data_IF_649549217011
#
_entry.id   IF_649549217011
#
_cell.length_a   1.000
_cell.length_b   1.000
_cell.length_c   1.000
_cell.angle_alpha   90.00
_cell.angle_beta   90.00
_cell.angle_gamma   90.00
#
_symmetry.space_group_name_H-M   'P 1'
#
loop_
_entity.id
_entity.type
_entity.pdbx_description
1 polymer ?
#
# COMPACT_ATOMS: atom_id res chain seq x y z
N UNK A 1 -17.99 -3.08 6.70
CA UNK A 1 -18.05 -1.38 7.23
C UNK A 1 -18.72 -1.41 8.78
N UNK A 2 -19.53 -2.00 9.32
CA UNK A 2 -19.73 -2.03 10.71
C UNK A 2 -18.80 -2.52 11.96
N UNK A 3 -18.40 -3.47 11.72
CA UNK A 3 -17.36 -3.53 12.81
C UNK A 3 -16.03 -2.79 12.56
N UNK A 4 -15.96 -2.39 11.56
CA UNK A 4 -15.25 -1.06 11.29
C UNK A 4 -15.43 0.22 12.05
N UNK A 5 -16.49 0.52 11.68
CA UNK A 5 -17.17 2.33 12.60
C UNK A 5 -17.05 1.71 14.01
N UNK A 6 -17.74 0.52 14.35
CA UNK A 6 -17.30 0.03 15.69
C UNK A 6 -16.21 0.52 16.31
N UNK A 7 -15.06 0.18 15.95
CA UNK A 7 -13.97 0.27 16.85
C UNK A 7 -13.33 1.45 16.87
N UNK A 8 -14.27 2.30 15.87
CA UNK A 8 -13.56 3.96 15.70
C UNK A 8 -14.57 4.61 16.56
N UNK A 9 -16.11 4.61 16.82
CA UNK A 9 -16.78 4.82 17.69
C UNK A 9 -15.95 4.68 19.10
N UNK A 10 -15.31 3.16 19.69
CA UNK A 10 -14.76 3.25 20.47
C UNK A 10 -13.37 4.16 21.01
N UNK A 11 -12.43 4.48 19.90
CA UNK A 11 -11.70 5.21 19.80
C UNK A 11 -11.90 6.59 19.45
N UNK A 12 -12.96 7.38 19.87
CA UNK A 12 -13.18 8.69 20.02
C UNK A 12 -13.18 9.06 18.45
N UNK A 13 -13.03 8.23 17.37
CA UNK A 13 -13.36 8.83 15.79
C UNK A 13 -11.78 9.03 14.96
N UNK A 14 -10.96 9.03 15.67
CA UNK A 14 -9.30 9.26 15.42
C UNK A 14 -9.07 8.90 14.48
N UNK A 15 -8.44 8.83 13.34
CA UNK A 15 -7.67 8.00 12.32
C UNK A 15 -6.91 7.08 13.41
N UNK A 16 -6.41 5.89 13.13
CA UNK A 16 -5.92 4.78 13.57
C UNK A 16 -4.76 4.99 12.62
N UNK A 17 -3.22 5.10 13.82
CA UNK A 17 -1.72 5.26 13.37
C UNK A 17 -1.44 3.69 13.37
N UNK A 18 -0.85 3.32 12.26
CA UNK A 18 -0.08 2.28 11.78
C UNK A 18 1.05 2.47 11.21
N UNK A 19 2.52 1.69 11.54
CA UNK A 19 3.62 1.93 11.13
C UNK A 19 3.85 1.41 10.23
N UNK A 20 2.71 0.60 9.89
CA UNK A 20 2.70 -0.18 8.03
C UNK A 20 1.11 -0.83 8.31
N UNK A 21 0.73 -0.70 7.03
CA UNK A 21 -0.49 -1.41 6.16
C UNK A 21 -0.38 -2.29 5.46
N UNK A 22 -0.62 -3.42 5.52
CA UNK A 22 -1.01 -4.58 4.31
C UNK A 22 -2.22 -4.23 3.66
N UNK A 23 -2.00 -4.08 2.07
CA UNK A 23 -3.14 -3.97 1.25
C UNK A 23 -3.96 -5.11 1.64
N UNK A 24 -5.30 -5.01 1.65
CA UNK A 24 -6.39 -5.58 1.22
C UNK A 24 -6.28 -6.24 0.07
N UNK A 25 -6.50 -7.59 -0.41
CA UNK A 25 -6.43 -8.17 -1.53
C UNK A 25 -6.21 -7.87 -2.68
N UNK A 26 -4.69 -8.52 -2.45
CA UNK A 26 -3.26 -8.07 -3.04
C UNK A 26 -3.32 -6.91 -3.68
N UNK A 27 -4.25 -6.15 -3.64
CA UNK A 27 -4.48 -4.06 -4.42
C UNK A 27 -4.67 -4.32 -4.88
N UNK A 28 -6.39 -5.03 -5.15
CA UNK A 28 -7.61 -4.72 -5.59
C UNK A 28 -8.15 -3.26 -5.64
N UNK A 29 -8.35 -2.51 -6.68
CA UNK A 29 -8.77 -1.37 -6.54
C UNK A 29 -10.25 -1.19 -5.25
N UNK A 30 -10.91 -2.10 -5.53
CA UNK A 30 -12.36 -2.51 -4.81
C UNK A 30 -12.42 -2.33 -3.26
N UNK A 31 -10.94 -2.83 -2.88
CA UNK A 31 -10.84 -3.16 -1.51
C UNK A 31 -9.88 -2.20 -0.32
N UNK A 32 -9.12 -1.14 -0.94
CA UNK A 32 -8.58 -0.05 -0.57
C UNK A 32 -9.09 1.18 -0.45
N UNK A 33 -10.21 1.97 -0.13
CA UNK A 33 -10.99 2.54 -0.72
C UNK A 33 -10.54 3.74 -0.13
N UNK A 34 -11.25 5.37 -0.65
CA UNK A 34 -10.68 6.22 0.26
C UNK A 34 -11.72 6.52 1.82
N UNK A 35 -12.80 5.82 1.50
CA UNK A 35 -13.63 5.80 3.15
C UNK A 35 -12.80 5.69 3.78
N UNK A 36 -11.88 4.28 3.69
CA UNK A 36 -11.07 3.23 4.53
C UNK A 36 -9.88 4.18 4.93
N UNK A 37 -9.23 4.81 4.12
CA UNK A 37 -8.00 5.60 3.88
C UNK A 37 -8.08 6.31 4.68
N UNK A 38 -8.85 7.38 4.49
CA UNK A 38 -8.81 8.80 5.63
C UNK A 38 -9.27 8.03 6.95
N UNK A 39 -9.28 6.94 7.42
CA UNK A 39 -10.07 6.37 8.84
C UNK A 39 -8.54 6.07 9.21
N UNK A 40 -7.32 5.65 8.54
CA UNK A 40 -5.55 5.55 8.80
C UNK A 40 -5.20 6.54 8.49
N UNK A 41 -3.79 6.32 9.43
CA UNK A 41 -2.65 7.62 9.14
C UNK A 41 -1.58 6.58 9.31
N UNK A 42 -0.94 6.49 7.72
CA UNK A 42 0.12 5.30 7.50
C UNK A 42 0.66 5.68 6.53
N UNK A 43 2.23 5.84 6.66
CA UNK A 43 3.11 6.37 5.27
C UNK A 43 3.98 5.10 4.62
N UNK A 44 3.10 3.54 4.88
CA UNK A 44 4.08 2.35 4.61
C UNK A 44 3.09 1.69 4.01
N UNK A 45 2.83 1.20 2.86
CA UNK A 45 1.80 0.08 2.09
C UNK A 45 2.88 -1.41 1.97
N UNK A 46 2.35 -2.44 2.12
CA UNK A 46 3.03 -3.23 2.02
C UNK A 46 1.78 -4.43 0.61
N UNK A 47 2.06 -4.65 -0.39
CA UNK A 47 1.72 -5.78 -1.66
C UNK A 47 2.36 -6.83 -1.24
N UNK A 48 1.17 -7.88 -1.56
CA UNK A 48 2.35 -9.13 -1.22
C UNK A 48 1.28 -10.16 -2.11
N UNK A 49 1.39 -9.90 -3.67
CA UNK A 49 0.90 -10.40 -4.80
C UNK A 49 2.49 -10.59 -5.67
N UNK A 50 2.26 -11.47 -6.68
CA UNK A 50 3.55 -11.49 -7.81
C UNK A 50 2.38 -10.97 -9.44
N UNK A 51 1.04 -10.56 -8.78
CA UNK A 51 -0.22 -10.29 -10.39
C UNK A 51 -0.15 -11.95 -10.86
N UNK A 52 0.37 -12.92 -10.52
CA UNK A 52 -0.13 -13.96 -11.55
C UNK A 52 -1.46 -15.10 -12.10
N UNK A 53 -2.36 -14.73 -10.60
CA UNK A 53 -3.67 -14.94 -11.31
C UNK A 53 -4.94 -13.91 -11.49
N UNK A 54 -4.42 -12.92 -10.88
CA UNK A 54 -5.99 -11.88 -11.25
C UNK A 54 -5.48 -10.48 -11.74
N UNK A 55 -3.62 -10.06 -12.03
CA UNK A 55 -2.80 -9.23 -12.54
C UNK A 55 -3.38 -7.83 -11.80
N UNK A 56 -3.13 -8.09 -10.37
CA UNK A 56 -3.27 -7.15 -9.20
C UNK A 56 -1.56 -7.11 -8.93
N UNK A 57 -1.37 -5.79 -7.85
CA UNK A 57 -1.69 -4.77 -8.01
C UNK A 57 -2.58 -4.29 -9.07
N UNK A 58 -3.61 -3.45 -8.62
CA UNK A 58 -4.02 -2.42 -9.71
C UNK A 58 -3.65 -0.87 -9.45
N UNK A 59 -2.95 -0.13 -10.53
CA UNK A 59 -2.57 1.10 -10.55
C UNK A 59 -3.65 1.69 -9.77
N UNK A 60 -4.82 1.84 -10.04
CA UNK A 60 -5.50 2.46 -8.89
C UNK A 60 -5.38 2.59 -7.74
N UNK A 61 -5.24 1.29 -6.85
CA UNK A 61 -4.73 1.27 -5.62
C UNK A 61 -3.66 1.43 -5.15
N UNK A 62 -2.42 1.66 -5.96
CA UNK A 62 -1.15 1.62 -5.54
C UNK A 62 -1.22 3.47 -6.03
N UNK A 63 -1.94 4.25 -6.81
CA UNK A 63 -1.84 5.66 -6.95
C UNK A 63 -2.55 6.02 -5.69
N UNK A 64 -3.83 5.51 -5.21
CA UNK A 64 -4.72 5.62 -4.11
C UNK A 64 -3.72 6.27 -2.79
N UNK A 65 -2.87 4.78 -2.48
CA UNK A 65 -2.03 4.70 -1.20
C UNK A 65 -0.51 5.42 -1.19
N UNK A 66 -0.58 5.60 -2.30
CA UNK A 66 1.02 6.79 -2.61
C UNK A 66 0.15 8.18 -1.87
N UNK A 67 -0.98 8.84 -2.89
CA UNK A 67 -2.10 9.77 -2.24
C UNK A 67 -2.15 9.86 -1.16
N UNK A 68 -2.75 9.21 -0.68
CA UNK A 68 -2.95 8.99 1.00
C UNK A 68 -1.81 9.20 1.64
N UNK A 69 -1.02 8.16 1.61
CA UNK A 69 0.37 8.46 2.50
C UNK A 69 1.13 9.70 3.14
N UNK A 70 0.94 10.47 1.53
CA UNK A 70 1.29 12.11 1.21
C UNK A 70 2.97 11.61 0.79
N UNK A 71 3.65 13.12 1.03
CA UNK A 71 5.01 13.39 0.72
C UNK A 71 5.64 11.96 1.65
N UNK A 72 6.92 11.15 0.76
CA UNK A 72 7.99 10.30 1.23
C UNK A 72 6.85 8.90 1.62
N UNK A 73 5.90 8.79 1.23
CA UNK A 73 5.38 7.44 1.39
C UNK A 73 5.94 6.31 0.97
N UNK A 74 6.01 5.36 1.20
CA UNK A 74 6.39 3.77 0.85
C UNK A 74 6.06 2.82 0.25
N UNK A 75 5.98 2.27 -0.44
CA UNK A 75 5.16 1.35 -1.00
C UNK A 75 5.95 0.44 -0.94
N UNK A 76 5.97 -1.12 -0.55
CA UNK A 76 6.70 -2.30 -0.13
C UNK A 76 5.91 -3.23 -0.87
N UNK A 77 6.79 -3.87 -1.97
CA UNK A 77 6.21 -4.77 -2.85
C UNK A 77 7.10 -6.10 -2.38
N UNK A 78 6.29 -7.39 -2.12
CA UNK A 78 6.78 -8.54 -1.67
C UNK A 78 7.50 -9.50 -2.92
N UNK A 79 7.25 -8.80 -4.40
CA UNK A 79 7.92 -9.41 -5.35
C UNK A 79 8.42 -8.26 -6.33
N UNK A 80 9.07 -8.39 -7.29
CA UNK A 80 9.52 -7.85 -8.16
C UNK A 80 9.19 -8.31 -9.53
N UNK A 81 8.19 -7.49 -10.33
CA UNK A 81 7.93 -8.62 -11.63
C UNK A 81 6.77 -7.75 -13.03
N UNK A 82 6.41 -7.90 -14.08
CA UNK A 82 6.27 -6.56 -14.73
C UNK A 82 5.24 -5.84 -14.22
N UNK A 83 4.04 -6.53 -13.26
CA UNK A 83 2.92 -5.65 -13.14
C UNK A 83 3.03 -4.17 -12.15
N UNK A 84 4.41 -4.55 -11.10
CA UNK A 84 5.19 -3.50 -10.31
C UNK A 84 6.17 -2.60 -10.83
N UNK A 85 6.82 -3.26 -11.75
CA UNK A 85 8.27 -2.82 -12.26
C UNK A 85 8.05 -1.28 -12.44
N UNK A 86 6.96 -0.88 -13.46
CA UNK A 86 6.88 0.85 -13.55
C UNK A 86 6.85 1.62 -12.21
N UNK A 87 6.52 0.94 -10.83
CA UNK A 87 6.34 1.76 -9.89
C UNK A 87 8.10 1.91 -9.39
N UNK A 88 9.31 1.52 -9.90
CA UNK A 88 10.27 1.50 -9.42
C UNK A 88 10.88 3.26 -10.17
N UNK A 89 10.18 3.31 -11.48
CA UNK A 89 11.27 4.45 -12.20
C UNK A 89 11.30 5.79 -11.04
N UNK A 90 12.25 6.27 -11.45
CA UNK A 90 12.68 7.15 -10.30
C UNK A 90 12.33 8.43 -10.38
N UNK A 91 12.01 8.42 -11.96
CA UNK A 91 11.68 9.79 -12.42
C UNK A 91 10.07 9.92 -11.87
N UNK A 92 8.93 8.90 -12.13
CA UNK A 92 7.75 8.77 -11.59
C UNK A 92 7.88 8.90 -9.96
N UNK A 93 8.58 8.23 -9.20
CA UNK A 93 9.16 8.23 -7.60
C UNK A 93 9.44 9.66 -7.43
N UNK A 94 10.35 10.46 -7.51
CA UNK A 94 10.49 11.47 -7.76
C UNK A 94 9.59 12.65 -7.72
N UNK A 95 8.43 12.48 -8.98
CA UNK A 95 7.68 13.56 -9.14
C UNK A 95 6.44 12.99 -8.21
N UNK A 96 6.13 11.79 -7.68
CA UNK A 96 5.18 11.54 -6.54
C UNK A 96 5.59 11.82 -5.31
N UNK A 97 6.74 11.76 -5.10
CA UNK A 97 7.29 11.96 -4.00
C UNK A 97 7.09 10.69 -2.68
N UNK A 98 7.54 9.51 -3.04
CA UNK A 98 7.54 8.29 -2.83
C UNK A 98 8.52 7.61 -3.19
N UNK A 99 8.53 6.33 -2.23
CA UNK A 99 9.93 4.88 -2.19
C UNK A 99 9.38 3.90 -2.53
N UNK A 100 9.93 3.13 -4.18
CA UNK A 100 9.06 1.84 -3.86
C UNK A 100 10.80 1.11 -3.42
N UNK A 101 10.09 -0.01 -2.69
CA UNK A 101 10.83 -1.25 -2.46
C UNK A 101 10.16 -2.58 -2.57
N UNK A 102 11.89 -3.38 -3.03
CA UNK A 102 11.32 -4.48 -3.38
C UNK A 102 12.41 -5.45 -2.76
N UNK A 103 12.21 -6.62 -2.79
CA UNK A 103 13.33 -7.94 -2.41
C UNK A 103 14.37 -7.93 -2.85
N UNK A 104 15.74 -8.17 -2.31
CA UNK A 104 16.93 -7.78 -2.88
C UNK A 104 17.40 -8.89 -3.68
N UNK A 105 17.22 -10.07 -3.43
CA UNK A 105 16.76 -11.07 -4.48
C UNK A 105 15.77 -12.23 -5.03
N UNK A 106 15.26 -12.33 -5.90
CA UNK A 106 14.34 -13.14 -6.78
C UNK A 106 13.70 -14.45 -5.94
N UNK A 107 14.47 -15.15 -4.98
CA UNK A 107 13.75 -15.99 -4.55
C UNK A 107 13.88 -15.78 -3.05
N UNK A 108 13.75 -14.21 -2.37
CA UNK A 108 13.51 -13.91 -1.18
C UNK A 108 12.23 -13.04 -1.27
N UNK A 109 11.76 -12.91 0.20
CA UNK A 109 10.70 -12.04 0.54
C UNK A 109 10.78 -10.53 0.84
N UNK A 110 9.89 -9.61 1.10
CA UNK A 110 10.89 -8.21 1.46
C UNK A 110 10.32 -8.37 3.01
N UNK A 111 11.58 -7.96 3.74
CA UNK A 111 11.71 -7.79 5.14
C UNK A 111 11.87 -6.36 5.62
N UNK A 112 10.43 -6.00 6.34
CA UNK A 112 10.41 -4.52 6.51
C UNK A 112 10.25 -4.54 8.20
N UNK A 113 11.36 -3.85 8.74
CA UNK A 113 11.02 -3.90 10.25
C UNK A 113 10.30 -2.37 10.39
N UNK A 114 9.17 -2.57 11.86
CA UNK A 114 8.84 -1.48 12.08
C UNK A 114 8.76 -0.87 13.85
#
# INVERSE_FOLDING_TARGET
MESFERLFAERGHAPLRLDAMKVSHHGSRGNTTWPLLYRIECGRYLFSTDGSVFDHPDDECISRVIAHGGPGATICFNYRCDRTEAWADPALARALDYTARYPSSEAGGLRVEL
#
